data_IF_400813567050
#
_entry.id   IF_400813567050
#
_cell.length_a   1.000
_cell.length_b   1.000
_cell.length_c   1.000
_cell.angle_alpha   90.00
_cell.angle_beta   90.00
_cell.angle_gamma   90.00
#
_symmetry.space_group_name_H-M   'P 1'
#
loop_
_entity.id
_entity.type
_entity.pdbx_description
1 polymer ?
#
# COMPACT_ATOMS: atom_id res chain seq x y z
N UNK A 1 -57.09 -28.06 -31.01
CA UNK A 1 -55.81 -28.76 -30.14
C UNK A 1 -54.47 -27.80 -30.26
N UNK A 2 -54.39 -26.80 -29.52
CA UNK A 2 -53.20 -25.88 -29.36
C UNK A 2 -52.52 -26.11 -28.40
N UNK A 3 -51.67 -27.29 -27.79
CA UNK A 3 -50.53 -27.12 -27.07
C UNK A 3 -49.96 -28.51 -26.89
N UNK A 4 -48.89 -27.95 -27.78
CA UNK A 4 -47.82 -29.09 -28.49
C UNK A 4 -46.69 -28.32 -28.93
N UNK A 5 -46.31 -27.21 -28.78
CA UNK A 5 -45.26 -26.39 -29.18
C UNK A 5 -44.13 -25.58 -27.71
N UNK A 6 -44.39 -26.06 -26.53
CA UNK A 6 -43.70 -25.61 -25.54
C UNK A 6 -42.99 -26.43 -24.66
N UNK A 7 -42.25 -27.28 -25.35
CA UNK A 7 -41.56 -28.20 -24.47
C UNK A 7 -41.00 -28.66 -25.44
N UNK A 8 -39.65 -28.45 -24.67
CA UNK A 8 -37.70 -29.18 -25.39
C UNK A 8 -37.22 -27.97 -26.47
N UNK A 9 -37.33 -26.98 -26.16
CA UNK A 9 -36.35 -26.56 -26.86
C UNK A 9 -34.77 -26.17 -25.94
N UNK A 10 -34.68 -27.10 -24.96
CA UNK A 10 -33.75 -26.69 -24.12
C UNK A 10 -33.41 -28.28 -24.16
N UNK A 11 -32.58 -28.76 -24.88
CA UNK A 11 -31.76 -30.11 -25.53
C UNK A 11 -30.34 -29.47 -25.76
N UNK A 12 -30.83 -28.48 -26.64
CA UNK A 12 -29.72 -27.91 -27.54
C UNK A 12 -28.67 -26.85 -27.32
N UNK A 13 -28.50 -26.88 -25.48
CA UNK A 13 -27.63 -25.91 -24.89
C UNK A 13 -26.73 -26.48 -24.18
N UNK A 14 -26.54 -27.32 -23.79
CA UNK A 14 -25.73 -28.09 -22.87
C UNK A 14 -24.75 -29.10 -23.57
N UNK A 15 -24.72 -29.11 -24.93
CA UNK A 15 -23.74 -29.66 -25.48
C UNK A 15 -22.83 -29.03 -26.21
N UNK A 16 -22.63 -27.95 -26.33
CA UNK A 16 -20.84 -27.17 -26.72
C UNK A 16 -20.37 -26.48 -25.50
N UNK A 17 -20.10 -27.70 -24.16
CA UNK A 17 -19.18 -26.84 -23.61
C UNK A 17 -18.47 -28.63 -23.40
N UNK A 18 -18.28 -28.96 -25.00
CA UNK A 18 -16.82 -29.97 -24.71
C UNK A 18 -15.89 -28.94 -25.16
N UNK A 19 -14.62 -29.05 -24.60
CA UNK A 19 -13.25 -28.76 -24.17
C UNK A 19 -12.80 -27.40 -25.36
N UNK A 20 -12.77 -26.59 -23.81
CA UNK A 20 -11.58 -25.79 -23.73
C UNK A 20 -10.96 -25.87 -22.54
N UNK A 21 -9.74 -27.32 -23.20
CA UNK A 21 -8.65 -27.61 -22.38
C UNK A 21 -7.73 -26.08 -22.35
N UNK A 22 -8.15 -25.92 -21.05
CA UNK A 22 -6.44 -24.60 -20.58
C UNK A 22 -7.07 -25.22 -18.86
N UNK A 23 -5.94 -26.23 -18.59
CA UNK A 23 -5.25 -26.33 -17.40
C UNK A 23 -4.44 -25.53 -17.76
N UNK A 24 -4.21 -23.80 -17.97
CA UNK A 24 -3.33 -23.71 -17.32
C UNK A 24 -3.83 -22.92 -15.68
N UNK A 25 -2.84 -23.68 -14.85
CA UNK A 25 -2.98 -23.15 -13.59
C UNK A 25 -2.19 -21.57 -12.87
N UNK A 26 -3.27 -20.75 -13.51
CA UNK A 26 -3.03 -19.05 -13.19
C UNK A 26 -3.07 -19.26 -11.86
N UNK A 27 -1.66 -18.99 -10.94
CA UNK A 27 -2.12 -18.89 -9.30
C UNK A 27 -2.63 -17.41 -9.57
N UNK A 28 -3.78 -17.53 -8.65
CA UNK A 28 -5.09 -16.43 -7.99
C UNK A 28 -4.22 -14.95 -8.13
N UNK A 29 -3.50 -14.64 -8.67
CA UNK A 29 -2.21 -13.13 -8.18
C UNK A 29 -2.96 -12.09 -8.23
N UNK A 30 -4.42 -11.79 -8.49
CA UNK A 30 -5.01 -10.66 -8.40
C UNK A 30 -5.55 -10.12 -7.08
N UNK A 31 -6.10 -11.06 -6.08
CA UNK A 31 -6.21 -10.49 -4.72
C UNK A 31 -4.77 -9.83 -4.10
N UNK A 32 -3.36 -10.65 -4.48
CA UNK A 32 -2.52 -9.99 -3.63
C UNK A 32 -1.83 -8.97 -4.44
N UNK A 33 -2.02 -8.73 -6.01
CA UNK A 33 -2.14 -7.36 -6.94
C UNK A 33 -2.59 -6.28 -5.75
N UNK A 34 -4.11 -6.59 -6.10
CA UNK A 34 -5.16 -5.38 -4.44
C UNK A 34 -4.36 -5.18 -3.86
N UNK A 35 -4.41 -6.35 -2.88
CA UNK A 35 -3.73 -5.88 -1.72
C UNK A 35 -2.39 -5.31 -1.44
N UNK A 36 -1.33 -5.52 -2.54
CA UNK A 36 0.06 -4.64 -2.55
C UNK A 36 -0.38 -3.26 -3.37
N UNK A 37 -1.27 -3.00 -3.91
CA UNK A 37 -1.68 -1.73 -4.73
C UNK A 37 -2.03 -1.15 -3.11
N UNK A 38 -3.05 -1.38 -2.46
CA UNK A 38 -3.48 -0.80 -1.19
C UNK A 38 -2.12 -0.62 -0.36
N UNK A 39 -1.17 -1.02 -0.18
CA UNK A 39 -0.23 -1.02 0.34
C UNK A 39 0.70 0.30 0.24
N UNK A 40 1.22 0.36 -1.62
CA UNK A 40 1.37 1.69 -2.35
C UNK A 40 0.94 2.91 -2.03
N UNK A 41 -1.01 2.48 -1.98
CA UNK A 41 -1.32 4.03 -1.94
C UNK A 41 -1.18 4.58 -0.29
N UNK A 42 -1.16 3.67 0.49
CA UNK A 42 -1.51 4.18 2.05
C UNK A 42 -0.05 4.90 2.38
N UNK A 43 0.93 4.35 1.56
CA UNK A 43 2.53 4.96 1.58
C UNK A 43 2.26 6.42 0.92
N UNK A 44 2.28 6.37 -0.28
CA UNK A 44 1.57 7.21 -0.74
C UNK A 44 1.00 9.16 -0.26
N UNK A 45 -0.32 8.22 0.41
CA UNK A 45 -1.01 9.54 1.21
C UNK A 45 -0.09 9.54 2.60
N UNK A 46 1.19 8.61 3.04
CA UNK A 46 1.96 9.61 4.06
C UNK A 46 3.00 10.30 3.45
N UNK A 47 3.18 10.23 2.07
CA UNK A 47 4.35 11.38 1.24
C UNK A 47 3.51 12.44 0.93
N UNK A 48 2.21 11.96 0.71
CA UNK A 48 1.23 13.53 0.53
C UNK A 48 1.12 14.83 1.71
N UNK A 49 0.70 13.98 2.78
CA UNK A 49 1.02 14.38 3.85
C UNK A 49 2.08 14.78 4.47
N UNK A 50 3.27 14.20 4.26
CA UNK A 50 4.64 15.22 4.55
C UNK A 50 4.74 16.28 3.85
N UNK A 51 4.55 15.64 2.26
CA UNK A 51 4.51 17.51 1.45
C UNK A 51 3.63 18.62 2.04
N UNK A 52 2.50 18.52 2.62
CA UNK A 52 1.25 19.16 3.35
C UNK A 52 1.84 19.87 4.64
N UNK A 53 2.67 18.57 4.98
CA UNK A 53 3.46 19.28 6.37
C UNK A 53 4.37 20.77 6.46
N UNK A 54 5.33 20.05 5.11
CA UNK A 54 6.60 21.18 4.99
C UNK A 54 6.02 22.12 4.22
N UNK A 55 5.13 22.25 3.09
CA UNK A 55 4.69 23.18 2.38
C UNK A 55 3.78 24.33 3.73
N UNK A 56 3.87 23.78 5.12
CA UNK A 56 3.21 24.64 5.88
C UNK A 56 4.06 25.45 7.30
N UNK A 57 4.89 24.57 6.98
CA UNK A 57 6.41 24.89 8.04
C UNK A 57 7.42 24.99 7.43
N UNK A 58 7.84 25.24 6.07
CA UNK A 58 8.91 25.56 5.29
C UNK A 58 9.69 27.00 5.84
N UNK A 59 8.47 27.76 6.07
CA UNK A 59 9.17 29.22 6.43
C UNK A 59 9.94 29.31 7.67
N UNK A 60 9.47 28.52 8.30
CA UNK A 60 9.97 28.85 9.67
C UNK A 60 11.82 27.99 9.91
N UNK A 61 12.57 28.82 10.21
CA UNK A 61 14.16 28.36 9.53
C UNK A 61 14.76 27.53 10.89
N UNK A 62 13.69 27.55 11.91
CA UNK A 62 13.85 26.52 13.33
C UNK A 62 13.88 24.84 12.84
N UNK A 63 12.74 25.01 11.68
CA UNK A 63 12.65 23.12 11.50
C UNK A 63 13.30 22.55 10.38
N UNK A 64 13.96 21.35 10.37
CA UNK A 64 14.54 21.22 9.41
C UNK A 64 13.92 19.97 8.34
N UNK A 65 13.62 20.42 7.45
CA UNK A 65 12.10 19.82 6.40
C UNK A 65 13.06 19.10 5.43
N UNK A 66 14.56 19.53 5.20
CA UNK A 66 14.80 19.04 3.74
C UNK A 66 15.41 17.58 3.92
N UNK A 67 15.32 16.92 4.99
CA UNK A 67 15.93 15.73 4.94
C UNK A 67 14.89 14.64 4.53
N UNK A 68 13.24 15.00 4.72
CA UNK A 68 12.11 14.68 4.40
C UNK A 68 12.25 14.49 2.85
N UNK A 69 12.29 16.05 2.32
CA UNK A 69 12.22 16.59 1.35
C UNK A 69 13.16 15.55 0.11
N UNK A 70 14.21 15.61 0.74
CA UNK A 70 15.60 14.48 -0.05
C UNK A 70 14.97 13.30 -0.21
N UNK A 71 14.37 12.71 0.77
CA UNK A 71 13.83 11.71 0.68
C UNK A 71 13.02 11.18 -0.35
N UNK A 72 11.78 11.99 -0.38
CA UNK A 72 10.44 12.17 -0.84
C UNK A 72 11.21 12.37 -2.95
N UNK A 73 11.76 13.15 -3.42
CA UNK A 73 12.26 13.74 -4.12
C UNK A 73 12.88 12.59 -4.88
N UNK A 74 13.49 11.21 -4.20
CA UNK A 74 14.38 10.30 -4.92
C UNK A 74 13.97 8.74 -4.87
N UNK A 75 12.66 9.09 -4.53
CA UNK A 75 11.55 7.26 -4.19
C UNK A 75 11.90 6.52 -5.44
N UNK A 76 12.27 5.56 -4.92
CA UNK A 76 12.84 4.18 -5.62
C UNK A 76 11.13 3.99 -6.60
N UNK A 77 11.78 4.26 -7.87
CA UNK A 77 10.54 3.29 -8.86
C UNK A 77 10.94 1.49 -9.04
N UNK A 78 9.84 1.34 -8.33
CA UNK A 78 9.90 -0.23 -8.34
C UNK A 78 8.45 -0.97 -9.40
N UNK A 79 8.91 -1.92 -9.84
CA UNK A 79 7.98 -2.27 -11.32
C UNK A 79 7.81 -4.15 -10.71
N UNK A 80 6.65 -4.74 -9.96
CA UNK A 80 6.78 -5.78 -9.24
C UNK A 80 6.17 -6.67 -10.47
N UNK A 81 6.36 -7.78 -10.73
CA UNK A 81 6.15 -9.31 -11.15
C UNK A 81 5.84 -10.26 -9.77
N UNK A 82 4.88 -10.41 -10.05
CA UNK A 82 4.28 -11.38 -8.92
C UNK A 82 4.34 -12.89 -9.70
N UNK A 83 4.46 -13.06 -10.68
CA UNK A 83 5.07 -14.29 -11.34
C UNK A 83 6.94 -14.61 -10.84
N UNK A 84 7.41 -13.51 -10.72
CA UNK A 84 9.05 -13.73 -10.13
C UNK A 84 9.21 -13.42 -8.79
N UNK A 85 8.42 -14.27 -7.64
CA UNK A 85 8.37 -14.00 -6.78
C UNK A 85 9.95 -13.35 -5.77
N UNK A 86 11.09 -13.97 -6.30
CA UNK A 86 12.22 -13.00 -6.04
C UNK A 86 13.03 -12.36 -5.86
N UNK A 87 12.42 -11.50 -7.38
CA UNK A 87 12.53 -10.30 -7.56
C UNK A 87 11.54 -9.39 -6.81
N UNK A 88 10.36 -10.11 -7.34
CA UNK A 88 9.43 -9.07 -6.15
C UNK A 88 9.56 -8.89 -4.83
N UNK A 89 9.71 -10.28 -4.60
CA UNK A 89 10.48 -9.89 -2.69
C UNK A 89 11.49 -9.04 -2.22
N UNK A 90 12.47 -8.69 -3.18
CA UNK A 90 13.17 -8.10 -3.61
C UNK A 90 13.17 -6.07 -3.37
N UNK A 91 12.13 -6.35 -4.50
CA UNK A 91 11.40 -4.78 -5.09
C UNK A 91 10.55 -4.31 -3.66
N UNK A 92 10.00 -5.09 -3.24
CA UNK A 92 8.65 -4.81 -2.23
C UNK A 92 9.75 -4.52 -0.95
N UNK A 93 10.93 -5.31 -0.24
CA UNK A 93 11.65 -5.06 1.24
C UNK A 93 12.46 -3.78 0.15
N UNK A 94 12.72 -3.18 -0.51
CA UNK A 94 13.38 -2.38 -1.31
C UNK A 94 12.66 -0.89 -0.96
N UNK A 95 10.93 -0.81 -0.88
CA UNK A 95 10.37 0.10 -1.14
C UNK A 95 10.14 0.45 0.21
N UNK A 96 9.39 -1.16 0.91
CA UNK A 96 8.88 -0.64 2.64
C UNK A 96 10.45 -0.13 2.92
N UNK A 97 12.06 -0.81 3.24
CA UNK A 97 12.97 0.09 3.59
C UNK A 97 13.27 1.72 3.44
N UNK A 98 12.68 2.25 2.00
CA UNK A 98 12.64 3.46 1.51
C UNK A 98 11.71 4.22 2.58
N UNK A 99 10.16 3.63 1.87
CA UNK A 99 8.84 4.24 3.27
C UNK A 99 9.24 4.40 4.39
N UNK A 100 9.95 3.28 5.81
CA UNK A 100 10.13 3.50 6.70
C UNK A 100 11.39 4.69 7.03
N UNK A 101 12.56 5.57 6.05
CA UNK A 101 13.24 5.99 6.00
C UNK A 101 12.93 7.72 5.78
N UNK A 102 11.34 7.28 5.15
CA UNK A 102 10.50 8.67 5.07
C UNK A 102 9.82 8.88 6.47
N UNK A 103 9.11 7.72 6.89
CA UNK A 103 8.97 7.40 8.35
C UNK A 103 9.89 8.45 9.37
N UNK A 104 10.81 8.01 9.70
CA UNK A 104 11.70 7.94 10.41
C UNK A 104 12.29 10.00 10.58
N UNK A 105 12.33 10.08 8.90
CA UNK A 105 12.30 11.54 8.79
C UNK A 105 11.63 12.47 9.23
N UNK A 106 10.54 12.23 8.79
CA UNK A 106 9.13 12.54 9.01
C UNK A 106 8.69 12.74 10.84
N UNK A 107 9.13 11.33 11.41
CA UNK A 107 8.93 11.82 13.06
C UNK A 107 10.31 12.89 13.45
N UNK A 108 11.24 12.66 12.65
CA UNK A 108 12.20 13.71 13.35
C UNK A 108 11.39 15.24 12.92
N UNK A 109 11.10 15.60 12.45
CA UNK A 109 10.41 16.75 11.98
C UNK A 109 8.97 16.92 13.12
N UNK A 110 8.04 15.67 13.36
CA UNK A 110 6.92 16.12 14.83
C UNK A 110 7.67 16.48 15.85
N UNK A 111 8.77 15.79 16.06
CA UNK A 111 9.34 15.70 17.37
C UNK A 111 10.16 17.06 17.63
N UNK A 112 10.93 18.09 16.71
CA UNK A 112 11.15 19.08 16.09
C UNK A 112 9.68 20.47 16.34
N UNK A 113 8.74 20.35 15.75
CA UNK A 113 7.72 20.87 16.04
C UNK A 113 7.58 20.92 17.48
N UNK A 114 6.99 19.73 18.17
CA UNK A 114 6.75 19.49 19.79
C UNK A 114 7.69 20.43 20.55
N UNK A 115 9.06 21.03 20.31
CA UNK A 115 9.57 21.68 20.75
C UNK A 115 9.82 23.38 20.55
N UNK A 116 8.94 23.25 19.67
CA UNK A 116 8.62 25.01 19.35
C UNK A 116 7.27 25.33 19.73
N UNK A 117 7.27 26.23 20.57
CA UNK A 117 5.55 26.47 21.32
C UNK A 117 4.80 27.13 20.59
N UNK A 118 5.13 27.70 19.04
CA UNK A 118 4.64 27.79 17.99
C UNK A 118 3.43 27.16 17.59
N UNK A 119 4.64 25.55 16.95
CA UNK A 119 3.74 24.66 16.55
C UNK A 119 3.23 23.66 17.32
N UNK A 120 3.80 23.58 18.52
CA UNK A 120 3.26 22.87 19.56
C UNK A 120 1.21 22.47 19.97
N UNK A 121 0.90 24.03 19.50
CA UNK A 121 -0.68 23.76 20.07
C UNK A 121 -1.47 24.24 18.74
N UNK A 122 -0.61 24.61 17.40
CA UNK A 122 -1.51 25.11 16.35
C UNK A 122 -2.14 23.59 15.93
N UNK A 123 -3.44 24.18 15.35
CA UNK A 123 -4.13 23.11 14.66
C UNK A 123 -4.24 22.70 13.96
N UNK A 124 -3.26 23.27 13.01
CA UNK A 124 -2.80 21.89 11.71
C UNK A 124 -2.11 21.51 12.00
N UNK A 125 -1.24 21.50 12.47
CA UNK A 125 0.07 20.74 12.90
C UNK A 125 -0.87 19.65 13.60
N UNK A 126 -1.67 19.33 14.51
CA UNK A 126 -2.49 18.51 15.02
C UNK A 126 -3.51 17.77 14.77
N UNK A 127 -4.08 18.15 13.49
CA UNK A 127 -4.78 17.65 12.54
C UNK A 127 -3.58 16.63 11.40
N UNK A 128 -2.93 17.18 11.40
CA UNK A 128 -1.46 16.45 10.46
C UNK A 128 -1.31 15.15 11.28
N UNK A 129 -1.05 15.55 12.97
CA UNK A 129 -0.12 14.40 13.66
C UNK A 129 -1.22 13.17 13.71
N UNK A 130 -2.55 13.79 13.59
CA UNK A 130 -3.79 12.82 13.92
C UNK A 130 -3.80 11.59 12.36
N UNK A 131 -3.86 12.17 11.78
CA UNK A 131 -3.85 12.13 10.20
C UNK A 131 -2.77 10.91 9.79
N UNK A 132 -1.81 11.72 10.45
CA UNK A 132 -0.35 10.46 10.42
C UNK A 132 -0.57 9.21 10.95
N UNK A 133 -1.15 9.44 12.38
CA UNK A 133 -1.69 7.62 13.38
C UNK A 133 -2.10 7.50 12.86
N UNK A 134 -3.25 7.73 11.84
CA UNK A 134 -4.30 6.91 11.91
C UNK A 134 -4.10 6.53 10.06
N UNK A 135 -3.12 6.85 9.58
CA UNK A 135 -2.56 6.24 8.68
C UNK A 135 -1.48 5.35 9.14
N UNK A 136 -0.39 5.26 9.62
CA UNK A 136 0.55 4.15 10.03
C UNK A 136 -0.29 2.90 10.51
N UNK A 137 -1.94 2.93 11.40
CA UNK A 137 -3.03 2.31 11.57
C UNK A 137 -3.11 1.57 10.15
N UNK A 138 -3.20 2.71 9.53
CA UNK A 138 -3.83 2.13 8.09
C UNK A 138 -3.20 1.07 7.53
N UNK A 139 -1.61 1.27 7.48
CA UNK A 139 -0.80 0.66 6.68
C UNK A 139 0.06 -0.31 7.10
N UNK A 140 -0.61 -0.88 8.58
CA UNK A 140 -0.29 -1.87 9.25
C UNK A 140 -1.05 -3.19 8.76
N UNK A 141 -2.34 -2.21 8.66
CA UNK A 141 -3.63 -3.29 8.20
C UNK A 141 -3.43 -3.65 6.82
N UNK A 142 -2.76 -2.82 5.84
CA UNK A 142 -2.83 -3.28 4.67
C UNK A 142 -1.36 -4.17 4.03
N UNK A 143 -0.43 -4.14 5.09
CA UNK A 143 0.66 -4.81 5.35
C UNK A 143 0.09 -6.29 5.48
N UNK A 144 -0.79 -6.78 6.79
CA UNK A 144 -1.78 -7.86 7.35
C UNK A 144 -2.25 -8.12 6.35
N UNK A 145 -3.28 -7.56 5.32
CA UNK A 145 -3.57 -8.03 4.25
C UNK A 145 -2.52 -8.80 3.13
N UNK A 146 -2.06 -7.67 2.55
CA UNK A 146 -1.10 -8.20 1.15
C UNK A 146 -0.33 -9.61 2.34
N UNK A 147 0.31 -9.75 3.44
CA UNK A 147 1.03 -11.50 3.91
C UNK A 147 -0.04 -12.01 3.83
N UNK A 148 -1.30 -12.10 4.28
CA UNK A 148 -2.81 -12.95 4.53
C UNK A 148 -2.45 -13.54 2.56
N UNK A 149 -3.10 -12.34 1.42
CA UNK A 149 -3.21 -12.76 0.39
C UNK A 149 -1.91 -13.79 -0.39
N UNK A 150 -0.50 -13.23 0.21
CA UNK A 150 0.50 -13.64 -0.71
C UNK A 150 0.30 -15.29 -0.04
N UNK A 151 0.32 -15.14 1.25
CA UNK A 151 0.51 -16.88 1.69
C UNK A 151 -1.25 -17.30 1.13
N UNK A 152 -2.30 -17.09 1.00
CA UNK A 152 -3.55 -17.74 0.72
C UNK A 152 -3.04 -18.02 -1.19
N UNK A 153 -2.57 -17.54 -1.92
CA UNK A 153 -1.63 -17.63 -3.27
C UNK A 153 -0.77 -18.45 -3.53
N UNK A 154 -0.05 -18.94 -1.94
CA UNK A 154 0.93 -20.15 -1.97
C UNK A 154 2.03 -19.05 -2.78
N UNK A 155 2.17 -18.05 -1.94
CA UNK A 155 3.70 -17.35 -2.70
C UNK A 155 4.53 -17.10 -1.89
N UNK A 156 5.67 -17.12 -2.15
CA UNK A 156 7.00 -16.89 -0.97
C UNK A 156 7.06 -15.26 -1.17
N UNK A 157 6.15 -14.61 -0.66
CA UNK A 157 6.26 -13.58 -0.26
C UNK A 157 5.53 -12.52 0.80
N UNK A 158 6.58 -11.63 1.26
CA UNK A 158 5.96 -11.01 2.78
C UNK A 158 6.13 -9.57 2.85
N UNK A 159 5.97 -8.91 3.15
CA UNK A 159 6.45 -7.55 4.10
C UNK A 159 6.78 -7.92 5.15
N UNK A 160 8.07 -7.71 5.59
CA UNK A 160 8.58 -7.84 6.94
C UNK A 160 7.77 -6.93 7.72
N UNK A 161 7.55 -7.32 9.06
CA UNK A 161 7.54 -6.47 10.35
C UNK A 161 8.09 -5.51 10.87
N UNK A 162 7.87 -4.30 10.21
CA UNK A 162 8.75 -3.11 11.35
C UNK A 162 9.10 -2.81 12.28
N UNK A 163 10.03 -3.51 12.80
CA UNK A 163 10.08 -3.75 14.65
C UNK A 163 8.97 -2.29 15.32
N UNK A 164 8.13 -2.83 16.53
CA UNK A 164 7.85 -1.94 16.95
C UNK A 164 8.04 -0.64 18.05
N UNK A 165 9.80 -0.88 17.94
CA UNK A 165 10.47 -0.16 18.62
C UNK A 165 10.92 1.63 18.25
N UNK A 166 10.53 1.53 17.06
CA UNK A 166 10.43 3.10 16.59
C UNK A 166 9.16 3.93 16.70
N UNK A 167 8.27 3.39 17.44
CA UNK A 167 6.99 3.85 17.96
C UNK A 167 7.04 4.60 19.58
#
# INVERSE_FOLDING_TARGET
MKFLVRLVALVFVVTLQTACSSDESSLPLEPVVIAYDTVEYRYQQVSDLAIDLMANISMDPSIKVKPVQDLLDREPVVSLDFRNTKATQRDITRFISYQHEIEIALQSVFAQLEKAPKWREAPLILDIRNKYSMLNDSITIAEKMFNQAAKDASLQLTIPAVPSSLH
#
